data_IF_262621668988
#
_entry.id   IF_262621668988
#
_cell.length_a   1.000
_cell.length_b   1.000
_cell.length_c   1.000
_cell.angle_alpha   90.00
_cell.angle_beta   90.00
_cell.angle_gamma   90.00
#
_symmetry.space_group_name_H-M   'P 1'
#
loop_
_entity.id
_entity.type
_entity.pdbx_description
1 polymer ?
#
# COMPACT_ATOMS: atom_id res chain seq x y z
N UNK A 1 1.73 -2.19 7.96
CA UNK A 1 1.60 -0.69 8.51
C UNK A 1 3.10 -0.37 9.29
N UNK A 2 2.60 -0.76 10.47
CA UNK A 2 3.53 0.35 11.89
C UNK A 2 4.85 -0.24 11.31
N UNK A 3 5.58 -1.06 11.07
CA UNK A 3 6.97 -1.01 10.84
C UNK A 3 7.12 0.16 9.64
N UNK A 4 6.87 0.18 9.20
CA UNK A 4 6.93 1.62 8.07
C UNK A 4 6.96 2.75 8.67
N UNK A 5 5.84 3.08 9.47
CA UNK A 5 5.80 4.22 10.33
C UNK A 5 6.97 4.38 11.61
N UNK A 6 7.42 2.97 11.78
CA UNK A 6 8.47 3.24 12.75
C UNK A 6 9.88 3.11 12.36
N UNK A 7 9.92 2.48 10.72
CA UNK A 7 11.17 3.29 9.89
C UNK A 7 11.06 4.31 9.38
N UNK A 8 9.59 5.28 9.12
CA UNK A 8 9.68 6.33 8.57
C UNK A 8 10.27 7.48 9.72
N UNK A 9 9.46 6.96 10.73
CA UNK A 9 9.87 8.29 12.53
C UNK A 9 11.50 7.92 12.19
N UNK A 10 11.89 6.88 12.30
CA UNK A 10 13.40 6.60 12.62
C UNK A 10 14.35 7.65 11.10
N UNK A 11 14.07 7.84 9.71
CA UNK A 11 14.39 8.89 8.94
C UNK A 11 13.97 9.99 8.61
N UNK A 12 13.24 10.35 9.61
CA UNK A 12 12.67 11.99 10.18
C UNK A 12 13.64 12.04 11.21
N UNK A 13 13.63 11.41 12.28
CA UNK A 13 14.68 11.36 13.59
C UNK A 13 16.28 11.82 13.17
N UNK A 14 16.72 11.28 11.99
CA UNK A 14 18.34 10.80 11.18
C UNK A 14 18.16 12.42 10.74
N UNK A 15 17.48 12.73 9.65
CA UNK A 15 17.37 13.20 8.59
C UNK A 15 16.18 14.43 8.61
N UNK A 16 15.44 14.42 9.47
CA UNK A 16 14.26 15.33 9.35
C UNK A 16 15.12 16.93 9.63
N UNK A 17 15.80 17.70 10.43
CA UNK A 17 16.11 18.79 10.08
C UNK A 17 17.31 19.18 8.89
N UNK A 18 17.17 18.36 8.03
CA UNK A 18 18.40 18.78 6.70
C UNK A 18 17.99 18.12 5.23
N UNK A 19 16.56 16.70 5.24
CA UNK A 19 15.79 16.92 4.43
C UNK A 19 14.56 17.54 4.25
N UNK A 20 14.56 18.61 3.76
CA UNK A 20 13.42 19.16 3.47
C UNK A 20 12.84 19.08 1.98
N UNK A 21 14.05 18.25 0.79
CA UNK A 21 13.49 17.81 -0.29
C UNK A 21 14.59 17.09 -0.68
N UNK A 22 13.95 16.13 -2.18
CA UNK A 22 14.90 15.40 -2.51
C UNK A 22 14.90 14.01 -1.98
N UNK A 23 15.48 12.65 -2.41
CA UNK A 23 14.93 11.63 -2.45
C UNK A 23 14.73 10.94 -0.82
N UNK A 24 16.02 11.40 0.19
CA UNK A 24 15.62 11.08 1.29
C UNK A 24 14.41 11.44 2.08
N UNK A 25 13.86 12.70 1.69
CA UNK A 25 12.59 13.38 1.82
C UNK A 25 11.31 12.71 1.42
N UNK A 26 11.39 12.01 0.08
CA UNK A 26 10.54 11.02 -0.85
C UNK A 26 10.69 9.92 0.13
N UNK A 27 11.30 9.54 0.39
CA UNK A 27 11.39 7.92 0.98
C UNK A 27 10.87 8.01 2.47
N UNK A 28 11.03 8.89 3.30
CA UNK A 28 10.07 9.54 4.41
C UNK A 28 9.04 9.77 4.24
N UNK A 29 8.16 10.52 3.26
CA UNK A 29 6.79 10.34 2.57
C UNK A 29 6.78 9.33 2.58
N UNK A 30 6.89 8.72 1.55
CA UNK A 30 6.51 7.50 1.40
C UNK A 30 6.01 5.55 2.22
N UNK A 31 7.36 6.13 2.97
CA UNK A 31 7.53 5.41 4.35
C UNK A 31 6.05 5.79 4.88
N UNK A 32 5.86 7.10 5.34
CA UNK A 32 4.50 7.28 5.87
C UNK A 32 3.11 6.75 5.19
N UNK A 33 2.74 7.66 4.21
CA UNK A 33 1.67 7.68 3.17
C UNK A 33 1.42 6.18 3.11
N UNK A 34 2.83 5.35 1.80
CA UNK A 34 2.61 4.49 1.33
C UNK A 34 2.49 3.40 2.55
N UNK A 35 3.59 3.34 3.38
CA UNK A 35 4.42 2.37 4.04
C UNK A 35 3.24 1.82 5.30
N UNK A 36 2.76 3.25 6.04
CA UNK A 36 1.57 3.20 7.21
C UNK A 36 0.27 3.23 6.55
N UNK A 37 0.08 3.99 6.39
CA UNK A 37 -1.15 4.85 5.71
C UNK A 37 -1.96 3.84 4.87
N UNK A 38 -1.19 3.80 3.88
CA UNK A 38 -2.17 2.89 2.51
C UNK A 38 -1.93 1.21 2.61
N UNK A 39 -1.30 0.94 3.50
CA UNK A 39 -0.61 -0.54 4.18
C UNK A 39 -2.08 -0.97 4.94
N UNK A 40 -1.99 0.31 5.92
CA UNK A 40 -3.39 -0.13 7.15
C UNK A 40 -4.86 -0.29 6.31
N UNK A 41 -5.22 0.87 5.17
CA UNK A 41 -6.07 1.08 4.53
C UNK A 41 -6.41 -0.46 3.92
N UNK A 42 -5.08 -1.18 3.04
CA UNK A 42 -5.45 -2.18 2.10
C UNK A 42 -5.25 -3.79 3.71
N UNK A 43 -4.78 -3.66 4.58
CA UNK A 43 -5.17 -4.92 5.59
C UNK A 43 -6.35 -4.74 5.73
N UNK A 44 -7.40 -3.66 6.40
CA UNK A 44 -8.19 -3.58 6.96
C UNK A 44 -9.94 -3.22 5.47
N UNK A 45 -9.29 -3.22 4.46
CA UNK A 45 -10.66 -2.66 3.71
C UNK A 45 -11.55 -4.19 3.24
N UNK A 46 -10.99 -5.23 3.26
CA UNK A 46 -11.70 -6.29 2.63
C UNK A 46 -12.50 -6.82 4.47
N UNK A 47 -12.29 -6.03 5.45
CA UNK A 47 -13.62 -6.26 6.62
C UNK A 47 -14.18 -5.38 6.65
N UNK A 48 -13.91 -3.76 6.44
CA UNK A 48 -14.62 -3.04 6.11
C UNK A 48 -15.56 -2.56 5.18
N UNK A 49 -15.05 -2.79 4.13
CA UNK A 49 -15.87 -2.49 3.12
C UNK A 49 -17.12 -3.42 3.00
N UNK A 50 -16.83 -4.54 2.94
CA UNK A 50 -18.32 -5.46 3.45
C UNK A 50 -19.24 -4.71 4.46
N UNK A 51 -18.89 -4.87 5.50
CA UNK A 51 -19.31 -4.42 6.59
C UNK A 51 -20.37 -3.28 6.45
N UNK A 52 -19.80 -2.18 5.69
CA UNK A 52 -20.37 -0.64 5.23
C UNK A 52 -21.41 -1.27 3.86
N UNK A 53 -21.36 -1.90 2.75
CA UNK A 53 -21.93 -2.57 2.06
C UNK A 53 -22.81 -3.50 2.38
N UNK A 54 -22.94 -3.94 3.82
CA UNK A 54 -23.89 -4.93 3.82
C UNK A 54 -23.46 -6.33 3.21
N UNK A 55 -22.77 -6.50 2.43
CA UNK A 55 -22.06 -7.67 1.62
C UNK A 55 -21.42 -8.41 2.68
N UNK A 56 -21.70 -9.84 2.49
CA UNK A 56 -21.10 -11.26 2.36
C UNK A 56 -19.95 -11.60 1.87
N UNK A 57 -18.80 -10.85 2.23
CA UNK A 57 -17.54 -11.73 1.36
C UNK A 57 -17.10 -12.81 1.78
N UNK A 58 -16.60 -13.54 0.55
CA UNK A 58 -15.79 -15.07 1.57
C UNK A 58 -14.21 -14.21 1.30
N UNK A 59 -13.99 -14.65 2.42
CA UNK A 59 -11.83 -14.08 2.61
C UNK A 59 -11.41 -15.39 1.94
N UNK A 60 -10.44 -14.64 1.32
CA UNK A 60 -9.78 -15.32 0.17
C UNK A 60 -8.00 -14.72 0.20
N UNK A 61 -7.01 -15.37 0.58
CA UNK A 61 -5.74 -15.14 0.45
C UNK A 61 -5.23 -14.08 -0.63
N UNK A 62 -6.24 -14.56 -1.87
CA UNK A 62 -5.99 -13.46 -2.80
C UNK A 62 -6.34 -12.13 -2.78
N UNK A 63 -6.96 -11.76 -1.73
CA UNK A 63 -7.14 -10.33 -1.32
C UNK A 63 -6.36 -9.44 -0.52
N UNK A 64 -5.08 -10.31 -0.14
CA UNK A 64 -3.96 -9.80 0.19
C UNK A 64 -2.66 -9.85 -0.36
N UNK A 65 -2.94 -10.18 -1.78
CA UNK A 65 -1.45 -10.09 -2.98
C UNK A 65 -1.89 -8.72 -3.12
N UNK A 66 -2.50 -7.97 -3.37
CA UNK A 66 -2.26 -6.38 -3.46
C UNK A 66 -1.26 -5.57 -2.15
N UNK A 67 -1.50 -6.07 -1.11
CA UNK A 67 -0.66 -5.77 0.04
C UNK A 67 0.50 -6.27 0.11
N UNK A 68 1.00 -7.67 0.06
CA UNK A 68 2.24 -7.87 -0.40
C UNK A 68 3.03 -7.30 -1.39
N UNK A 69 2.20 -7.83 -2.56
CA UNK A 69 2.75 -6.59 -3.56
C UNK A 69 3.31 -5.01 -3.12
N UNK A 70 2.43 -4.22 -2.52
CA UNK A 70 2.91 -3.15 -1.99
C UNK A 70 4.14 -2.89 -1.07
N UNK A 71 4.31 -4.31 -0.01
CA UNK A 71 5.13 -3.91 0.61
C UNK A 71 6.46 -4.02 -0.29
N UNK A 72 6.35 -4.82 -1.16
CA UNK A 72 7.99 -5.46 -1.87
C UNK A 72 7.91 -3.93 -3.14
N UNK A 73 7.43 -3.50 -3.37
CA UNK A 73 7.42 -2.09 -4.63
C UNK A 73 8.19 -0.81 -3.39
N UNK A 74 6.93 -0.90 -2.37
CA UNK A 74 7.80 0.08 -1.53
C UNK A 74 9.14 -0.12 -0.54
N UNK A 75 9.51 -1.10 -0.31
CA UNK A 75 10.72 -1.93 -0.30
C UNK A 75 11.96 -1.41 -0.66
N UNK A 76 11.91 -1.74 -2.24
CA UNK A 76 12.30 -1.06 -4.09
C UNK A 76 12.81 0.63 -3.93
N UNK A 77 11.70 1.03 -3.40
CA UNK A 77 11.66 2.80 -3.51
C UNK A 77 12.47 3.28 -2.62
N UNK A 78 11.94 2.41 -1.28
CA UNK A 78 12.77 2.95 0.02
C UNK A 78 14.23 3.10 -0.13
N UNK A 79 14.86 2.13 -0.28
CA UNK A 79 16.07 1.87 -0.97
C UNK A 79 16.93 2.64 -1.79
N UNK A 80 15.88 2.60 -2.76
CA UNK A 80 16.26 3.64 -4.15
C UNK A 80 16.35 4.51 -3.53
N UNK A 81 15.70 5.25 -2.99
CA UNK A 81 15.60 6.06 -2.32
C UNK A 81 16.75 6.63 -1.55
N UNK A 82 17.59 5.79 -0.68
CA UNK A 82 18.44 5.94 0.19
C UNK A 82 19.94 5.98 -0.39
N UNK A 83 19.99 5.14 -1.71
CA UNK A 83 21.04 4.95 -2.40
C UNK A 83 21.11 6.00 -3.55
N UNK A 84 19.87 6.49 -3.66
CA UNK A 84 20.20 8.27 -4.91
C UNK A 84 20.06 6.92 -6.13
N UNK A 85 19.22 5.59 -6.27
CA UNK A 85 19.82 5.04 -7.20
C UNK A 85 18.00 5.26 -8.50
N UNK A 86 18.44 6.45 -9.28
CA UNK A 86 17.08 6.71 -10.16
C UNK A 86 16.57 5.82 -10.94
N UNK A 87 17.27 4.67 -11.47
CA UNK A 87 16.18 3.33 -12.04
C UNK A 87 15.62 2.65 -11.22
N UNK A 88 15.84 2.50 -9.91
CA UNK A 88 15.23 1.79 -8.97
C UNK A 88 13.48 2.46 -8.38
N UNK A 89 14.07 4.17 -8.22
CA UNK A 89 12.95 5.03 -7.98
C UNK A 89 11.85 4.94 -8.95
N UNK A 90 12.02 4.88 -10.73
CA UNK A 90 11.14 4.69 -11.33
C UNK A 90 10.44 3.36 -11.59
N UNK A 91 10.68 2.62 -11.07
CA UNK A 91 10.38 1.18 -11.08
C UNK A 91 9.50 1.11 -9.65
N UNK A 92 10.00 1.30 -8.09
CA UNK A 92 9.47 1.54 -7.24
C UNK A 92 8.32 2.29 -7.44
N UNK A 93 8.12 3.43 -8.15
CA UNK A 93 7.02 4.30 -7.99
C UNK A 93 5.90 3.48 -8.78
N UNK A 94 6.27 3.12 -9.92
CA UNK A 94 5.39 2.43 -11.46
C UNK A 94 4.95 0.79 -10.57
N UNK A 95 5.43 0.53 -9.81
CA UNK A 95 5.31 -0.80 -9.18
C UNK A 95 4.24 -0.55 -8.02
N UNK A 96 4.51 0.95 -6.82
CA UNK A 96 3.65 1.19 -5.38
C UNK A 96 2.00 1.30 -6.80
N UNK A 97 2.18 2.10 -7.86
CA UNK A 97 0.92 2.61 -8.61
C UNK A 97 -0.05 1.27 -8.92
N UNK A 98 0.34 0.45 -9.58
CA UNK A 98 -0.01 -1.00 -9.71
C UNK A 98 -0.03 -1.78 -8.75
N UNK A 99 0.23 -1.55 -7.46
CA UNK A 99 0.10 -1.95 -6.13
C UNK A 99 -1.58 -1.44 -5.95
N UNK A 100 -1.89 0.01 -6.05
CA UNK A 100 -2.86 1.01 -6.23
C UNK A 100 -3.98 -0.27 -6.82
N UNK A 101 -3.74 -0.10 -8.42
CA UNK A 101 -4.91 -0.33 -9.21
C UNK A 101 -5.09 -1.77 -8.81
N UNK A 102 -4.38 -2.50 -8.99
CA UNK A 102 -4.58 -3.80 -8.38
C UNK A 102 -5.51 -4.34 -7.24
N UNK A 103 -5.41 -3.68 -6.03
CA UNK A 103 -6.19 -3.14 -4.89
C UNK A 103 -7.49 -3.11 -5.27
N UNK A 104 -7.60 -1.91 -5.80
CA UNK A 104 -9.21 -1.61 -6.25
C UNK A 104 -9.77 -2.34 -6.83
N UNK A 105 -8.72 -3.14 -8.25
CA UNK A 105 -9.86 -4.08 -9.13
C UNK A 105 -9.86 -5.34 -8.24
N UNK A 106 -9.11 -6.00 -7.15
CA UNK A 106 -9.60 -7.13 -6.31
C UNK A 106 -10.99 -6.74 -5.75
N UNK A 107 -10.72 -5.60 -5.46
CA UNK A 107 -11.83 -5.10 -4.23
C UNK A 107 -13.34 -4.89 -5.01
N UNK A 108 -13.08 -4.40 -5.98
CA UNK A 108 -14.34 -4.18 -6.82
C UNK A 108 -14.54 -5.88 -7.80
N UNK A 109 -13.94 -6.50 -7.79
CA UNK A 109 -14.41 -7.84 -8.22
C UNK A 109 -14.98 -8.91 -7.14
N UNK A 110 -14.41 -8.16 -6.06
CA UNK A 110 -14.62 -9.12 -4.77
C UNK A 110 -16.13 -8.22 -4.45
N UNK A 111 -16.32 -7.66 -4.34
CA UNK A 111 -17.71 -7.08 -3.98
C UNK A 111 -18.62 -7.26 -5.51
N UNK A 112 -18.62 -7.21 -6.69
CA UNK A 112 -19.38 -7.77 -7.34
C UNK A 112 -19.77 -9.21 -7.86
N UNK A 113 -18.53 -10.29 -7.32
CA UNK A 113 -19.01 -11.57 -7.28
C UNK A 113 -20.06 -11.41 -5.74
N UNK A 114 -20.19 -10.91 -4.60
CA UNK A 114 -20.82 -11.06 -3.61
C UNK A 114 -22.05 -10.24 -3.59
N UNK A 115 -22.18 -9.57 -4.79
CA UNK A 115 -23.68 -8.90 -5.16
C UNK A 115 -23.98 -9.83 -6.06
N UNK A 116 -23.62 -10.93 -7.30
CA UNK A 116 -24.00 -11.25 -8.00
C UNK A 116 -24.66 -12.91 -7.18
N UNK A 117 -24.00 -13.29 -6.14
CA UNK A 117 -24.44 -14.57 -5.07
C UNK A 117 -26.23 -14.07 -4.29
N UNK A 118 -26.06 -12.75 -4.29
CA UNK A 118 -28.11 -12.25 -3.53
C UNK A 118 -28.65 -12.42 -4.20
N UNK A 119 -28.63 -12.35 -5.61
CA UNK A 119 -29.97 -12.24 -6.56
C UNK A 119 -30.18 -13.91 -7.00
N UNK A 120 -29.29 -14.55 -6.80
CA UNK A 120 -29.86 -15.94 -6.90
C UNK A 120 -30.47 -16.96 -5.83
N UNK A 121 -30.41 -16.60 -4.84
CA UNK A 121 -31.20 -16.91 -3.34
C UNK A 121 -32.38 -16.13 -3.19
#
# INVERSE_FOLDING_TARGET
GYVWLVGGGLLWLIYGSQATAGPIYDAMLHALFLGFVFSMIFGHAPVIVPALLKTSLSFSAVVYLPLVWLHLSLALRLLSDLHYWAPGRRWGGLLNELALLLFLLVMVLAVRRAGAGRGAS
#
